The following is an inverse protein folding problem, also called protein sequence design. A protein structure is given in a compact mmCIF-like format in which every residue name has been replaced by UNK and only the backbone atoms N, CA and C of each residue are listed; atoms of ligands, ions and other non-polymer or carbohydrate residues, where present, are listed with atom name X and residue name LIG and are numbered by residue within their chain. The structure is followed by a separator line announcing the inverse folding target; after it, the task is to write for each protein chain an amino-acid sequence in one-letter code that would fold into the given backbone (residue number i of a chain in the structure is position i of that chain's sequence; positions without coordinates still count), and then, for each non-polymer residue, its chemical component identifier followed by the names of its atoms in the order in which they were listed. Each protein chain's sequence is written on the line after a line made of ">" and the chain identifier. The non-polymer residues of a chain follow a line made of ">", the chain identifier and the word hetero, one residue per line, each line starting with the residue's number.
data_IF_210218580435
#
_entry.id   IF_210218580435
#
_cell.length_a   1.000
_cell.length_b   1.000
_cell.length_c   1.000
_cell.angle_alpha   90.00
_cell.angle_beta   90.00
_cell.angle_gamma   90.00
#
_symmetry.space_group_name_H-M   'P 1'
#
loop_
_entity.id
_entity.type
_entity.pdbx_description
1 polymer ?
#
# COMPACT_ATOMS: atom_id res chain seq x y z
N UNK A 1 4.91 -17.15 -41.25
CA UNK A 1 5.57 -16.17 -40.81
C UNK A 1 5.22 -15.77 -39.60
N UNK A 2 6.02 -15.96 -38.76
CA UNK A 2 6.48 -14.81 -37.27
C UNK A 2 5.96 -13.35 -37.37
N UNK A 3 5.59 -13.28 -37.17
CA UNK A 3 5.06 -11.54 -37.05
C UNK A 3 5.48 -10.81 -36.14
N UNK A 4 6.68 -9.95 -36.73
CA UNK A 4 7.34 -9.38 -35.64
C UNK A 4 6.50 -8.60 -34.80
N UNK A 5 6.82 -8.67 -33.34
CA UNK A 5 5.90 -8.46 -32.67
C UNK A 5 6.48 -6.53 -32.55
N UNK A 6 5.09 -5.40 -32.66
CA UNK A 6 5.60 -4.29 -32.72
C UNK A 6 6.24 -3.89 -31.13
N UNK A 7 7.54 -3.22 -31.64
CA UNK A 7 8.23 -3.18 -30.28
C UNK A 7 7.46 -0.89 -30.51
N UNK A 8 6.82 -1.05 -29.36
CA UNK A 8 6.38 0.29 -28.82
C UNK A 8 7.34 0.59 -27.73
N UNK A 9 8.55 1.36 -27.99
CA UNK A 9 8.86 1.69 -27.39
C UNK A 9 8.31 2.59 -25.87
N UNK A 10 9.44 2.33 -24.43
CA UNK A 10 8.60 2.60 -23.07
C UNK A 10 8.83 4.19 -23.38
N UNK A 11 7.09 4.57 -23.88
CA UNK A 11 6.36 5.37 -23.66
C UNK A 11 6.68 6.31 -21.98
N UNK A 12 6.83 7.69 -22.34
CA UNK A 12 6.79 8.53 -21.04
C UNK A 12 5.09 8.57 -20.26
N UNK A 13 4.83 8.43 -19.17
CA UNK A 13 3.97 8.77 -18.57
C UNK A 13 3.27 10.47 -19.33
N UNK A 14 2.27 10.44 -19.60
CA UNK A 14 1.47 11.88 -19.90
C UNK A 14 1.82 12.75 -18.07
N UNK A 15 2.50 13.85 -18.36
CA UNK A 15 2.74 14.77 -17.12
C UNK A 15 1.45 14.90 -16.76
N UNK A 16 0.17 14.83 -17.29
CA UNK A 16 -1.57 15.23 -16.51
C UNK A 16 -1.56 13.88 -15.48
N UNK A 17 -1.01 12.42 -16.12
CA UNK A 17 -0.97 11.27 -15.16
C UNK A 17 -0.51 11.52 -14.40
N UNK A 18 0.88 11.41 -14.50
CA UNK A 18 1.72 11.47 -13.04
C UNK A 18 1.93 12.37 -11.79
N UNK A 19 1.31 13.73 -12.50
CA UNK A 19 0.59 14.72 -11.75
C UNK A 19 -0.37 14.47 -10.47
N UNK A 20 -1.88 14.03 -11.69
CA UNK A 20 -2.87 13.10 -10.75
C UNK A 20 -2.40 12.09 -9.58
N UNK A 21 -1.65 11.01 -9.85
CA UNK A 21 -0.85 9.77 -9.59
C UNK A 21 -0.50 9.89 -8.36
N UNK A 22 0.65 11.04 -8.40
CA UNK A 22 1.00 12.17 -7.30
C UNK A 22 0.36 12.50 -6.02
N UNK A 23 -0.42 13.69 -6.76
CA UNK A 23 -1.82 14.18 -6.10
C UNK A 23 -2.35 13.37 -5.35
N UNK A 24 -3.15 12.54 -5.74
CA UNK A 24 -3.99 10.83 -4.84
C UNK A 24 -2.56 10.25 -4.20
N UNK A 25 -1.52 9.70 -4.26
CA UNK A 25 -0.56 9.30 -3.58
C UNK A 25 -0.58 10.16 -2.24
N UNK A 26 -0.04 11.61 -2.63
CA UNK A 26 0.20 12.30 -1.19
C UNK A 26 -1.12 12.84 -0.35
N UNK A 27 -2.36 13.02 -1.06
CA UNK A 27 -3.50 13.13 -0.08
C UNK A 27 -3.39 11.49 0.56
N UNK A 28 -3.51 10.84 0.09
CA UNK A 28 -3.70 8.98 0.93
C UNK A 28 -2.04 9.10 1.96
N UNK A 29 -1.21 9.35 1.65
CA UNK A 29 -0.59 9.51 2.41
C UNK A 29 -0.65 10.43 3.65
N UNK A 30 -1.11 11.82 3.47
CA UNK A 30 -1.73 12.62 4.56
C UNK A 30 -2.77 11.80 5.27
N UNK A 31 -4.03 11.57 4.78
CA UNK A 31 -4.66 10.72 5.35
C UNK A 31 -4.34 9.68 6.49
N UNK A 32 -3.31 8.85 5.84
CA UNK A 32 -2.80 7.66 6.82
C UNK A 32 -1.95 8.53 8.28
N UNK A 33 -1.43 9.49 7.75
CA UNK A 33 -0.38 10.00 8.66
C UNK A 33 -1.41 10.81 9.61
N UNK A 34 -2.36 11.12 9.38
CA UNK A 34 -3.77 11.59 10.57
C UNK A 34 -3.82 10.63 11.05
N UNK A 35 -4.04 9.82 10.76
CA UNK A 35 -4.66 8.49 11.60
C UNK A 35 -3.74 8.21 12.16
N UNK A 36 -2.78 8.25 11.69
CA UNK A 36 -1.37 7.53 13.26
C UNK A 36 -1.19 8.80 14.45
N UNK A 37 -1.43 10.10 13.43
CA UNK A 37 -1.18 11.20 14.84
C UNK A 37 -2.52 11.11 15.79
N UNK A 38 -3.93 10.84 15.27
CA UNK A 38 -4.85 10.42 15.93
C UNK A 38 -4.65 9.50 17.19
N UNK A 39 -4.29 8.57 16.28
CA UNK A 39 -3.32 7.03 17.31
C UNK A 39 -2.76 7.17 18.20
N UNK A 40 -2.07 8.00 18.02
CA UNK A 40 -0.67 8.54 18.96
C UNK A 40 -0.98 9.45 19.41
N UNK A 41 -1.57 10.58 19.32
CA UNK A 41 -2.13 10.94 20.35
C UNK A 41 -3.32 10.84 21.45
N UNK A 42 -3.50 9.60 21.09
CA UNK A 42 -4.84 8.83 21.67
C UNK A 42 -6.11 9.60 21.48
N UNK A 43 -6.09 10.45 20.87
CA UNK A 43 -7.62 11.21 20.03
C UNK A 43 -8.42 10.04 19.46
N UNK A 44 -8.09 9.33 18.66
CA UNK A 44 -9.03 7.84 18.46
C UNK A 44 -8.58 6.82 18.43
N UNK A 45 -9.54 5.74 18.72
CA UNK A 45 -9.49 4.36 18.97
C UNK A 45 -9.53 3.35 17.56
N UNK A 46 -10.03 4.50 16.65
CA UNK A 46 -10.21 3.24 15.19
C UNK A 46 -9.75 2.12 14.96
N UNK A 47 -8.27 2.56 14.95
CA UNK A 47 -6.99 1.47 14.25
C UNK A 47 -6.91 0.50 15.69
N UNK A 48 -7.13 0.71 17.06
CA UNK A 48 -7.35 -0.36 18.01
C UNK A 48 -8.53 -1.11 17.83
N UNK A 49 -9.54 -0.35 17.62
CA UNK A 49 -11.06 -1.21 17.76
C UNK A 49 -10.80 -2.26 16.05
N UNK A 50 -10.73 -1.80 15.26
CA UNK A 50 -10.21 -2.70 14.17
C UNK A 50 -9.41 -3.52 14.57
N UNK A 51 -8.36 -3.36 14.88
CA UNK A 51 -6.88 -4.28 15.39
C UNK A 51 -7.84 -5.61 15.78
N UNK A 52 -8.03 -5.13 17.07
CA UNK A 52 -8.56 -6.45 18.34
C UNK A 52 -9.80 -6.77 17.41
N UNK A 53 -11.09 -6.18 16.79
CA UNK A 53 -11.88 -7.08 15.39
C UNK A 53 -11.06 -8.12 14.89
N UNK A 54 -10.52 -7.54 14.34
CA UNK A 54 -8.82 -8.69 13.20
C UNK A 54 -8.12 -9.62 14.36
N UNK A 55 -8.24 -9.44 15.38
CA UNK A 55 -6.99 -10.31 16.06
C UNK A 55 -8.18 -11.51 16.63
N UNK A 56 -9.10 -10.67 17.13
CA UNK A 56 -10.20 -11.73 18.31
C UNK A 56 -10.10 -13.54 17.81
N UNK A 57 -10.25 -13.56 16.85
CA UNK A 57 -9.93 -15.24 16.38
C UNK A 57 -8.61 -15.92 16.56
N UNK A 58 -7.39 -14.76 16.85
CA UNK A 58 -6.05 -15.41 17.29
C UNK A 58 -5.40 -15.11 17.89
N UNK A 59 -6.28 -14.18 18.94
CA UNK A 59 -5.57 -13.59 20.40
C UNK A 59 -4.24 -12.54 20.27
N UNK A 60 -3.80 -12.20 19.41
CA UNK A 60 -2.42 -11.38 18.75
C UNK A 60 -3.16 -10.18 18.69
N UNK A 61 -1.94 -8.88 19.43
CA UNK A 61 -2.54 -7.94 19.90
C UNK A 61 -3.02 -6.89 18.40
N UNK A 62 -3.86 -5.96 18.57
CA UNK A 62 -3.98 -4.87 17.38
C UNK A 62 -2.76 -4.65 16.55
N UNK A 63 -1.93 -4.03 17.55
CA UNK A 63 -0.91 -3.70 16.71
C UNK A 63 -0.18 -4.79 15.90
N UNK A 64 -0.35 -6.24 16.22
CA UNK A 64 0.12 -7.36 15.04
C UNK A 64 -0.59 -7.35 14.07
N UNK A 65 -2.10 -8.10 14.40
CA UNK A 65 -3.36 -8.16 13.63
C UNK A 65 -3.35 -7.17 12.38
N UNK A 66 -4.16 -5.95 12.87
CA UNK A 66 -4.01 -5.24 11.53
C UNK A 66 -2.87 -4.85 10.44
N UNK A 67 -1.72 -4.32 10.91
CA UNK A 67 -0.83 -4.28 9.79
C UNK A 67 -0.72 -5.55 8.90
N UNK A 68 -0.85 -6.69 9.82
CA UNK A 68 -0.34 -8.23 9.47
C UNK A 68 -1.47 -8.65 7.98
N UNK A 69 -2.56 -8.33 8.89
CA UNK A 69 -3.59 -8.79 7.49
C UNK A 69 -4.02 -7.14 6.58
N UNK A 70 -3.51 -6.09 6.85
CA UNK A 70 -3.37 -5.12 5.35
C UNK A 70 -2.66 -5.87 5.01
N UNK A 71 -1.77 -5.97 5.68
CA UNK A 71 -0.21 -6.03 3.93
C UNK A 71 -0.51 -7.49 3.23
N UNK A 72 -0.84 -8.53 4.07
CA UNK A 72 -1.20 -10.00 3.20
C UNK A 72 -2.66 -9.73 2.36
N UNK A 73 -3.44 -9.03 2.60
CA UNK A 73 -4.24 -8.62 1.95
C UNK A 73 -3.89 -7.91 0.61
N UNK A 74 -3.14 -6.47 1.11
CA UNK A 74 -2.50 -5.83 -0.40
C UNK A 74 -1.46 -6.53 -0.90
N UNK A 75 -1.00 -7.45 -0.57
CA UNK A 75 0.05 -8.56 -1.30
C UNK A 75 -0.59 -9.17 -2.40
N UNK A 76 -1.92 -9.86 -1.61
CA UNK A 76 -2.66 -10.84 -2.59
C UNK A 76 -3.38 -10.03 -3.84
N UNK A 77 -3.39 -8.44 -3.46
CA UNK A 77 -4.58 -7.63 -4.44
C UNK A 77 -3.40 -7.28 -5.83
N UNK A 78 -2.29 -6.85 -5.13
CA UNK A 78 -1.07 -6.75 -5.78
C UNK A 78 -0.40 -7.83 -7.08
N UNK A 79 -0.41 -9.13 -6.43
CA UNK A 79 -0.07 -9.96 -7.01
C UNK A 79 -1.31 -10.64 -8.24
N UNK A 80 -2.45 -10.45 -7.80
CA UNK A 80 -3.56 -10.12 -8.94
C UNK A 80 -3.45 -9.07 -9.90
N UNK A 81 -3.21 -7.87 -9.64
CA UNK A 81 -3.31 -6.82 -10.37
C UNK A 81 -2.09 -7.43 -11.25
N UNK A 82 -0.73 -7.43 -10.39
CA UNK A 82 0.68 -7.65 -11.61
C UNK A 82 0.04 -9.20 -12.69
N UNK A 83 -0.32 -10.25 -12.36
CA UNK A 83 -0.34 -11.15 -13.22
C UNK A 83 -1.43 -10.82 -14.02
N UNK A 84 -2.84 -10.48 -14.34
CA UNK A 84 -3.36 -9.51 -15.34
C UNK A 84 -2.67 -8.26 -16.01
N UNK A 85 -1.80 -7.57 -15.50
CA UNK A 85 -1.05 -6.53 -16.27
C UNK A 85 -0.07 -7.40 -17.22
N UNK A 86 0.65 -8.68 -16.62
CA UNK A 86 1.39 -9.16 -17.50
C UNK A 86 0.42 -9.95 -18.60
N UNK A 87 -0.94 -10.32 -18.64
CA UNK A 87 -1.06 -11.41 -19.35
C UNK A 87 -1.87 -10.07 -20.62
N UNK A 88 -2.45 -8.80 -20.25
CA UNK A 88 -2.69 -7.94 -20.61
C UNK A 88 -1.31 -7.67 -21.86
N UNK A 89 -0.21 -7.27 -21.30
CA UNK A 89 0.79 -6.79 -21.97
C UNK A 89 1.30 -7.99 -22.85
N UNK A 90 1.53 -9.28 -22.74
CA UNK A 90 1.32 -10.37 -23.69
C UNK A 90 0.39 -10.46 -24.65
N UNK A 91 -0.80 -10.16 -24.33
CA UNK A 91 -2.19 -10.20 -25.28
C UNK A 91 -2.75 -8.98 -26.25
N UNK A 92 -2.05 -7.51 -25.70
CA UNK A 92 -2.87 -6.81 -26.50
C UNK A 92 -1.57 -5.34 -26.52
N UNK A 93 -0.17 -5.58 -25.92
CA UNK A 93 1.18 -5.16 -25.87
C UNK A 93 1.18 -4.04 -24.83
N UNK A 94 1.88 -2.93 -24.94
CA UNK A 94 2.62 -1.94 -23.82
C UNK A 94 1.13 -0.73 -23.39
N UNK A 95 1.42 -0.31 -22.64
CA UNK A 95 0.08 0.46 -21.81
C UNK A 95 1.11 1.82 -22.62
N UNK A 96 -0.21 2.83 -23.02
CA UNK A 96 0.18 4.62 -22.84
C UNK A 96 0.88 5.00 -21.94
N UNK A 97 0.23 4.67 -20.74
CA UNK A 97 0.43 5.46 -19.52
C UNK A 97 -0.03 4.33 -18.17
N UNK A 98 0.38 5.42 -16.71
CA UNK A 98 0.49 4.29 -15.76
C UNK A 98 -0.96 4.33 -14.75
N UNK A 99 -2.16 5.03 -15.68
CA UNK A 99 -3.42 4.99 -15.60
C UNK A 99 -4.29 4.15 -16.51
N UNK A 100 -3.53 3.57 -17.74
CA UNK A 100 -4.30 3.67 -18.67
C UNK A 100 -5.01 2.32 -18.41
N UNK A 101 -4.67 1.10 -17.70
CA UNK A 101 -4.70 -0.61 -17.05
C UNK A 101 -5.43 -0.53 -16.20
N UNK A 102 -6.82 -0.94 -16.54
CA UNK A 102 -7.18 -1.66 -14.98
C UNK A 102 -6.56 -2.55 -14.23
N UNK A 103 -5.74 -3.25 -14.27
CA UNK A 103 -4.68 -4.21 -13.49
C UNK A 103 -3.98 -2.92 -12.48
N UNK A 104 -3.91 -2.24 -13.04
CA UNK A 104 -2.57 -0.98 -12.45
C UNK A 104 -3.72 -0.59 -11.49
N UNK A 105 -4.87 -0.43 -10.97
CA UNK A 105 -5.35 0.24 -9.88
C UNK A 105 -5.28 -1.04 -8.75
N UNK A 106 -5.21 -1.74 -9.09
CA UNK A 106 -4.89 -3.48 -8.33
C UNK A 106 -3.91 -3.30 -7.46
N UNK A 107 -2.58 -2.78 -8.40
CA UNK A 107 -1.51 -2.84 -8.79
C UNK A 107 -1.09 -1.65 -6.93
N UNK A 108 -1.42 -0.54 -7.55
CA UNK A 108 -1.41 0.89 -7.03
C UNK A 108 -2.27 0.72 -5.43
N UNK A 109 -3.45 0.16 -5.60
CA UNK A 109 -4.20 -0.11 -4.60
C UNK A 109 -2.85 -1.06 -3.59
N UNK A 110 -2.72 -1.97 -4.03
CA UNK A 110 -1.82 -3.30 -2.89
C UNK A 110 -0.76 -2.37 -2.58
N UNK A 111 0.11 -1.99 -3.53
CA UNK A 111 1.34 -1.25 -3.07
C UNK A 111 1.48 -0.18 -2.01
N UNK A 112 0.07 0.48 -2.12
CA UNK A 112 -0.17 1.75 -1.05
C UNK A 112 -0.56 0.93 0.26
N UNK A 113 -1.23 -0.39 0.52
CA UNK A 113 -1.82 -1.21 0.99
C UNK A 113 -0.12 -1.49 2.12
N UNK A 114 0.53 -1.71 1.18
CA UNK A 114 1.56 -2.61 1.68
C UNK A 114 2.55 -1.61 2.38
N UNK A 115 2.75 -0.26 2.40
CA UNK A 115 3.09 0.99 2.66
C UNK A 115 2.51 1.36 3.88
N UNK A 116 1.21 1.04 3.60
CA UNK A 116 0.71 1.44 4.99
C UNK A 116 0.74 0.75 5.36
N UNK A 117 0.34 -0.88 5.77
CA UNK A 117 0.92 -1.93 6.82
C UNK A 117 2.05 -1.15 7.68
N UNK A 118 3.34 -1.19 6.47
CA UNK A 118 4.22 -0.95 7.45
C UNK A 118 4.39 0.25 8.06
N UNK A 119 4.01 1.12 8.10
CA UNK A 119 3.95 2.33 8.47
C UNK A 119 2.63 1.87 9.58
N UNK A 120 1.72 1.28 9.59
CA UNK A 120 0.95 0.72 10.69
C UNK A 120 1.85 0.16 11.75
N UNK A 121 2.44 -0.62 11.40
CA UNK A 121 3.33 -1.49 12.00
C UNK A 121 4.07 -1.06 12.86
N UNK A 122 4.89 -0.26 12.51
CA UNK A 122 5.95 0.81 13.17
C UNK A 122 4.97 1.81 14.22
N UNK A 123 3.79 2.33 13.87
CA UNK A 123 2.95 3.55 15.12
C UNK A 123 2.25 2.73 15.56
N UNK A 124 1.58 1.59 15.58
CA UNK A 124 0.46 1.30 15.88
C UNK A 124 1.25 0.53 17.97
N UNK A 125 1.96 0.19 17.88
CA UNK A 125 2.76 -0.25 19.60
C UNK A 125 2.61 0.66 20.39
N UNK A 126 1.92 0.86 21.07
CA UNK A 126 1.80 1.89 22.35
C UNK A 126 2.44 1.71 23.24
N UNK A 127 3.45 2.42 24.43
CA UNK A 127 4.00 1.67 25.91
C UNK A 127 4.52 0.19 25.62
N UNK A 128 5.00 0.10 24.34
CA UNK A 128 5.13 -1.65 24.26
C UNK A 128 7.17 -1.01 24.21
N UNK A 129 7.36 -2.41 24.79
CA UNK A 129 9.00 -1.99 24.89
C UNK A 129 10.05 -2.59 23.89
N UNK A 130 10.26 -1.08 23.03
CA UNK A 130 10.44 -0.86 21.57
C UNK A 130 11.78 -2.70 21.05
N UNK A 131 12.05 -3.01 20.74
CA UNK A 131 13.04 -3.91 19.91
C UNK A 131 14.10 -3.73 19.86
N UNK A 132 15.01 -4.98 19.50
CA UNK A 132 16.75 -4.12 19.47
C UNK A 132 16.78 -3.74 18.71
N UNK A 133 16.47 -3.62 17.26
CA UNK A 133 16.32 -2.27 16.44
C UNK A 133 15.98 -1.36 16.52
N UNK A 134 15.21 -0.67 17.46
CA UNK A 134 14.97 0.59 17.59
C UNK A 134 15.92 1.78 17.84
N UNK A 135 15.37 2.60 16.99
CA UNK A 135 16.13 3.90 16.86
C UNK A 135 15.33 5.01 17.47
N UNK A 136 16.47 6.07 18.58
CA UNK A 136 15.73 7.02 19.55
C UNK A 136 15.73 7.91 18.97
N UNK A 137 14.87 8.90 18.02
CA UNK A 137 14.43 9.84 17.16
C UNK A 137 14.52 10.80 18.21
N UNK A 138 14.33 10.76 19.34
CA UNK A 138 14.11 12.43 20.13
C UNK A 138 14.93 11.56 21.53
N UNK A 139 15.91 13.15 22.35
CA UNK A 139 15.98 12.98 23.33
C UNK A 139 15.34 14.16 23.98
N UNK A 140 13.67 13.72 24.52
CA UNK A 140 13.07 14.26 25.41
C UNK A 140 13.33 13.14 26.82
#
# INVERSE_FOLDING_TARGET
>A
MLLAAETRPAGGAALGEVALATGIGAALTAALLGLVWAHRTRRSTVLTTVGNKLGSATGVPAWVALPTILTTVSLLVALLGMLWDIALHIGVGRDEGPLANPAHFLILFGLFGVFAGGILACAMPLDEKPGPAAVRFVRG
#
